data_IF_501904694950
#
_entry.id   IF_501904694950
#
_cell.length_a   1.000
_cell.length_b   1.000
_cell.length_c   1.000
_cell.angle_alpha   90.00
_cell.angle_beta   90.00
_cell.angle_gamma   90.00
#
_symmetry.space_group_name_H-M   'P 1'
#
loop_
_entity.id
_entity.type
_entity.pdbx_description
1 polymer ?
#
# COMPACT_ATOMS: atom_id res chain seq x y z
N UNK A 1 2.81 -3.61 1.80
CA UNK A 1 2.52 -3.31 3.03
C UNK A 1 1.93 -2.75 3.37
N UNK A 2 0.95 -2.72 4.25
CA UNK A 2 -0.37 -1.61 5.30
C UNK A 2 -0.52 -1.39 6.39
N UNK A 3 -0.17 -0.02 6.85
CA UNK A 3 -0.30 0.97 8.45
C UNK A 3 -1.33 0.98 8.81
N UNK A 4 -2.18 0.73 10.20
CA UNK A 4 -3.43 1.12 9.65
C UNK A 4 -3.00 1.23 12.18
N UNK A 5 -4.31 1.95 12.55
CA UNK A 5 -4.58 1.70 14.07
C UNK A 5 -4.79 0.42 14.68
N UNK A 6 -5.20 -0.70 13.83
CA UNK A 6 -5.10 -2.23 14.27
C UNK A 6 -4.84 -2.91 13.11
N UNK A 7 -4.71 -4.26 13.81
CA UNK A 7 -3.66 -5.14 12.98
C UNK A 7 -4.70 -5.65 12.26
N UNK A 8 -6.20 -5.88 12.93
CA UNK A 8 -7.22 -6.58 11.47
C UNK A 8 -7.87 -5.44 10.89
N UNK A 9 -7.73 -4.18 10.39
CA UNK A 9 -7.36 -3.31 9.25
C UNK A 9 -6.61 -3.89 8.46
N UNK A 10 -5.14 -3.68 9.13
CA UNK A 10 -4.23 -3.43 7.96
C UNK A 10 -4.55 -4.76 7.67
N UNK A 11 -4.87 -6.06 8.15
CA UNK A 11 -4.45 -7.19 7.54
C UNK A 11 -5.68 -7.48 5.67
N UNK A 12 -6.91 -6.76 6.70
CA UNK A 12 -8.36 -6.82 5.84
C UNK A 12 -7.69 -5.95 4.28
N UNK A 13 -7.23 -4.89 4.83
CA UNK A 13 -6.72 -3.95 3.27
C UNK A 13 -6.21 -4.53 2.87
N UNK A 14 -4.91 -4.96 3.18
CA UNK A 14 -3.52 -5.63 2.49
C UNK A 14 -4.10 -6.75 1.30
N UNK A 15 -5.21 -7.21 2.05
CA UNK A 15 -5.65 -8.81 1.32
C UNK A 15 -6.62 -7.93 0.08
N UNK A 16 -7.63 -7.22 0.67
CA UNK A 16 -8.82 -6.17 -0.56
C UNK A 16 -7.40 -5.36 -1.80
N UNK A 17 -6.28 -4.71 -1.08
CA UNK A 17 -5.17 -3.85 -2.11
C UNK A 17 -4.88 -5.14 -3.09
N UNK A 18 -4.66 -6.39 -2.42
CA UNK A 18 -3.55 -6.98 -3.46
C UNK A 18 -4.86 -7.94 -4.69
N UNK A 19 -6.35 -7.85 -3.75
CA UNK A 19 -7.27 -8.32 -4.93
C UNK A 19 -7.34 -7.86 -6.00
N UNK A 20 -7.24 -5.77 -5.83
CA UNK A 20 -7.84 -4.98 -6.84
C UNK A 20 -6.50 -4.55 -7.58
N UNK A 21 -5.44 -4.96 -7.60
CA UNK A 21 -4.40 -4.50 -8.26
C UNK A 21 -3.90 -3.66 -7.87
N UNK A 22 -2.81 -2.94 -8.74
CA UNK A 22 -2.16 -2.18 -8.14
C UNK A 22 -2.37 -0.73 -8.44
N UNK A 23 -3.34 -0.32 -9.13
CA UNK A 23 -3.44 0.73 -10.11
C UNK A 23 -4.92 1.42 -9.29
N UNK A 24 -5.74 0.57 -8.89
CA UNK A 24 -6.76 0.71 -7.93
C UNK A 24 -6.86 0.72 -6.44
N UNK A 25 -5.83 -0.22 -5.76
CA UNK A 25 -5.49 0.38 -4.95
C UNK A 25 -4.62 1.04 -4.46
N UNK A 26 -4.00 1.50 -4.75
CA UNK A 26 -3.23 2.79 -4.66
C UNK A 26 -4.26 4.36 -4.82
N UNK A 27 -5.35 4.11 -5.83
CA UNK A 27 -6.17 4.97 -5.90
C UNK A 27 -6.66 5.41 -4.54
N UNK A 28 -7.63 3.64 -3.95
CA UNK A 28 -8.48 3.97 -2.91
C UNK A 28 -6.95 4.38 -1.74
N UNK A 29 -6.21 3.77 -1.60
CA UNK A 29 -5.27 4.13 -0.42
C UNK A 29 -5.10 5.72 -0.41
N UNK A 30 -4.96 6.27 -1.85
CA UNK A 30 -4.94 8.22 -1.63
C UNK A 30 -6.26 8.73 -1.00
N UNK A 31 -7.25 8.29 -1.78
CA UNK A 31 -8.56 8.56 -1.70
C UNK A 31 -8.81 8.56 0.03
N UNK A 32 -8.10 7.62 0.48
CA UNK A 32 -8.70 7.21 2.37
C UNK A 32 -7.59 7.73 2.90
N UNK A 33 -6.11 7.93 2.65
CA UNK A 33 -5.55 8.50 3.88
C UNK A 33 -4.66 7.35 4.08
N UNK A 34 -4.40 6.14 3.54
CA UNK A 34 -4.26 4.64 4.20
C UNK A 34 -2.22 4.91 3.76
N UNK A 35 -1.68 4.46 4.76
CA UNK A 35 -0.50 4.36 4.39
C UNK A 35 0.41 3.01 3.51
N UNK A 36 0.08 3.01 2.54
CA UNK A 36 0.15 1.45 1.89
C UNK A 36 1.44 1.69 1.23
N UNK A 37 2.18 0.73 1.03
CA UNK A 37 3.86 0.60 0.74
C UNK A 37 3.50 -0.60 -0.51
N UNK A 38 3.49 -0.39 -1.89
CA UNK A 38 3.30 -1.38 -3.10
C UNK A 38 5.04 -1.89 -3.43
N UNK A 39 5.10 -3.02 -3.64
CA UNK A 39 6.28 -3.78 -4.14
C UNK A 39 5.38 -4.45 -5.67
N UNK A 40 6.04 -3.62 -6.91
CA UNK A 40 5.43 -4.13 -8.25
C UNK A 40 6.24 -5.13 -8.83
N UNK A 41 5.43 -5.72 -9.80
CA UNK A 41 6.54 -6.55 -10.73
C UNK A 41 6.87 -5.78 -12.23
N UNK A 42 8.06 -5.10 -12.72
CA UNK A 42 8.12 -4.38 -13.21
C UNK A 42 9.34 -4.91 -14.50
N UNK A 43 8.82 -6.28 -15.13
CA UNK A 43 9.66 -6.80 -16.08
C UNK A 43 10.69 -7.84 -15.21
N UNK A 44 12.03 -7.64 -15.63
CA UNK A 44 13.05 -8.33 -14.61
C UNK A 44 13.71 -7.04 -13.58
N UNK A 45 12.62 -6.04 -13.22
CA UNK A 45 13.16 -5.81 -11.91
C UNK A 45 11.89 -5.46 -11.12
N UNK A 46 12.21 -4.95 -10.05
CA UNK A 46 10.79 -4.48 -8.91
C UNK A 46 11.10 -2.98 -9.33
N UNK A 47 9.43 -2.72 -8.56
CA UNK A 47 9.56 -1.44 -8.50
C UNK A 47 8.89 -1.19 -7.17
N UNK A 48 9.02 0.16 -6.81
CA UNK A 48 8.75 0.21 -5.11
C UNK A 48 8.17 1.51 -5.56
N UNK A 49 6.40 2.01 -4.41
CA UNK A 49 5.61 2.94 -4.88
C UNK A 49 5.17 2.80 -3.47
N UNK A 50 4.80 4.09 -3.14
CA UNK A 50 3.73 4.33 -1.56
C UNK A 50 3.14 5.69 -1.56
N UNK A 51 2.21 5.44 -0.73
CA UNK A 51 1.22 6.25 -0.19
C UNK A 51 2.05 8.14 0.20
N UNK A 52 1.61 9.06 0.25
CA UNK A 52 2.27 9.82 1.23
C UNK A 52 1.68 9.44 2.47
N UNK A 53 0.64 9.07 2.91
CA UNK A 53 0.53 8.61 4.00
C UNK A 53 1.54 7.70 4.50
N UNK A 54 2.27 7.08 4.20
CA UNK A 54 2.89 5.98 4.55
C UNK A 54 4.46 6.86 4.65
N UNK A 55 5.07 7.77 3.73
CA UNK A 55 6.27 8.23 4.07
C UNK A 55 6.65 8.61 5.47
N UNK A 56 5.83 8.43 6.31
CA UNK A 56 6.55 8.97 7.64
C UNK A 56 7.45 7.30 8.26
N UNK A 57 6.93 6.96 7.81
CA UNK A 57 7.66 4.94 7.74
C UNK A 57 9.04 4.97 6.95
N UNK A 58 9.27 5.53 5.92
CA UNK A 58 10.02 5.31 4.91
C UNK A 58 11.43 5.80 5.37
N UNK A 59 11.80 6.40 6.62
CA UNK A 59 13.00 6.34 7.34
C UNK A 59 13.01 6.77 8.61
N UNK A 60 13.27 5.08 8.87
CA UNK A 60 13.75 4.89 10.88
C UNK A 60 15.17 4.61 10.36
#
# INVERSE_FOLDING_TARGET
>A
SVIADTTLEADALSTAMMVMGPDAADALARKHGIAAHFILKSGKALEEQWTPAFEAYVSA
#
